data_IF_926403798837
#
_entry.id   IF_926403798837
#
_cell.length_a   1.000
_cell.length_b   1.000
_cell.length_c   1.000
_cell.angle_alpha   90.00
_cell.angle_beta   90.00
_cell.angle_gamma   90.00
#
_symmetry.space_group_name_H-M   'P 1'
#
loop_
_entity.id
_entity.type
_entity.pdbx_description
1 polymer ?
#
# COMPACT_ATOMS: atom_id res chain seq x y z
N UNK A 1 -17.93 -8.39 19.12
CA UNK A 1 -17.50 -7.64 18.49
C UNK A 1 -18.52 -6.69 17.29
N UNK A 2 -18.21 -5.59 17.75
CA UNK A 2 -19.07 -4.70 16.36
C UNK A 2 -17.70 -3.73 16.16
N UNK A 3 -17.57 -3.50 15.15
CA UNK A 3 -16.26 -2.48 14.89
C UNK A 3 -17.19 -1.19 14.57
N UNK A 4 -16.32 -0.13 15.51
CA UNK A 4 -16.50 1.56 15.22
C UNK A 4 -16.76 2.04 13.81
N UNK A 5 -16.14 1.55 12.94
CA UNK A 5 -16.55 2.08 11.70
C UNK A 5 -17.14 0.98 10.38
N UNK A 6 -18.09 1.08 9.72
CA UNK A 6 -18.42 -0.13 8.69
C UNK A 6 -17.33 -0.81 8.32
N UNK A 7 -17.23 -1.98 7.86
CA UNK A 7 -16.36 -3.06 7.22
C UNK A 7 -17.15 -2.90 6.04
N UNK A 8 -16.98 -3.15 4.36
CA UNK A 8 -17.61 -3.57 2.90
C UNK A 8 -16.74 -4.50 2.70
N UNK A 9 -16.92 -5.35 2.60
CA UNK A 9 -16.28 -6.57 1.58
C UNK A 9 -17.19 -6.57 0.34
N UNK A 10 -16.39 -6.30 -0.86
CA UNK A 10 -16.18 -6.08 -2.13
C UNK A 10 -15.83 -7.05 -2.70
N UNK A 11 -16.65 -7.51 -3.54
CA UNK A 11 -15.89 -8.38 -5.18
C UNK A 11 -16.47 -8.01 -6.52
N UNK A 12 -15.64 -7.86 -6.88
CA UNK A 12 -15.51 -6.87 -8.24
C UNK A 12 -15.68 -7.88 -9.56
N UNK A 13 -16.75 -7.13 -10.33
CA UNK A 13 -17.03 -8.41 -11.47
C UNK A 13 -16.02 -7.52 -12.64
N UNK A 14 -15.35 -7.93 -13.66
CA UNK A 14 -14.72 -7.24 -14.39
C UNK A 14 -13.76 -6.78 -14.57
N UNK A 15 -12.87 -7.63 -13.73
CA UNK A 15 -11.20 -6.34 -13.26
C UNK A 15 -10.67 -6.99 -14.44
N UNK A 16 -10.60 -7.65 -15.26
CA UNK A 16 -9.77 -8.10 -16.47
C UNK A 16 -9.65 -6.89 -17.36
N UNK A 17 -11.24 -6.35 -17.54
CA UNK A 17 -11.63 -5.68 -18.52
C UNK A 17 -11.33 -4.04 -18.16
N UNK A 18 -10.23 -3.80 -17.60
CA UNK A 18 -10.27 -2.56 -16.93
C UNK A 18 -10.95 -2.11 -15.61
N UNK A 19 -11.16 -3.48 -14.54
CA UNK A 19 -11.36 -2.78 -13.64
C UNK A 19 -12.90 -2.20 -13.66
N UNK A 20 -14.06 -2.59 -14.66
CA UNK A 20 -14.94 -2.20 -14.85
C UNK A 20 -15.66 -1.76 -13.49
N UNK A 21 -15.65 -3.25 -12.49
CA UNK A 21 -17.19 -3.44 -11.33
C UNK A 21 -16.62 -2.54 -10.40
N UNK A 22 -15.42 -2.20 -10.09
CA UNK A 22 -15.06 -1.39 -9.52
C UNK A 22 -15.02 0.18 -9.96
N UNK A 23 -14.87 0.36 -11.27
CA UNK A 23 -15.05 2.00 -11.56
C UNK A 23 -16.25 2.30 -11.65
N UNK A 24 -17.26 2.10 -12.17
CA UNK A 24 -18.71 1.71 -12.43
C UNK A 24 -19.30 1.75 -10.93
N UNK A 25 -19.06 1.46 -10.07
CA UNK A 25 -19.55 1.25 -8.42
C UNK A 25 -18.83 3.01 -7.71
N UNK A 26 -17.34 3.21 -7.84
CA UNK A 26 -17.07 4.33 -7.75
C UNK A 26 -17.91 5.46 -8.19
N UNK A 27 -18.14 5.11 -9.67
CA UNK A 27 -18.74 6.75 -10.23
C UNK A 27 -20.11 6.46 -9.75
N UNK A 28 -20.75 5.62 -9.27
CA UNK A 28 -22.29 5.85 -9.32
C UNK A 28 -22.47 6.26 -7.46
N UNK A 29 -21.55 5.47 -6.89
CA UNK A 29 -21.53 6.46 -5.43
C UNK A 29 -20.31 7.04 -5.14
N UNK A 30 -20.00 8.45 -5.93
CA UNK A 30 -18.75 8.56 -6.20
C UNK A 30 -18.90 9.71 -4.41
N UNK A 31 -19.82 10.58 -4.46
CA UNK A 31 -20.54 11.58 -3.33
C UNK A 31 -20.40 11.15 -1.69
N UNK A 32 -20.58 9.63 -2.01
CA UNK A 32 -20.89 9.02 -0.75
C UNK A 32 -19.75 8.24 -0.48
N UNK A 33 -18.75 8.14 -1.63
CA UNK A 33 -17.12 7.66 -0.75
C UNK A 33 -16.10 8.81 -0.94
N UNK A 34 -15.67 10.06 -1.74
CA UNK A 34 -15.30 10.78 -1.11
C UNK A 34 -15.55 11.58 0.14
N UNK A 35 -17.11 11.19 1.26
CA UNK A 35 -17.05 12.07 2.23
C UNK A 35 -17.07 11.00 3.05
N UNK A 36 -16.76 9.43 2.96
CA UNK A 36 -16.99 8.38 3.97
C UNK A 36 -16.15 7.20 3.99
N UNK A 37 -15.16 7.07 2.76
CA UNK A 37 -14.61 6.04 2.91
C UNK A 37 -12.96 6.41 3.56
N UNK A 38 -12.91 5.77 4.24
CA UNK A 38 -11.48 6.13 4.93
C UNK A 38 -10.23 5.64 4.43
N UNK A 39 -10.21 3.69 3.88
CA UNK A 39 -9.25 3.24 2.97
C UNK A 39 -9.73 2.54 2.20
N UNK A 40 -9.29 1.68 1.38
CA UNK A 40 -9.75 0.34 0.36
C UNK A 40 -8.09 -0.23 0.27
N UNK A 41 -8.45 -1.25 1.00
CA UNK A 41 -7.80 -2.32 0.81
C UNK A 41 -8.06 -3.66 0.00
N UNK A 42 -6.77 -3.32 -0.94
CA UNK A 42 -7.11 -4.47 -2.34
C UNK A 42 -6.51 -5.65 -2.40
N UNK A 43 -7.48 -6.55 -2.68
CA UNK A 43 -7.05 -8.19 -2.33
C UNK A 43 -7.20 -8.66 -3.67
N UNK A 44 -6.44 -8.62 -4.38
CA UNK A 44 -6.14 -9.37 -5.57
C UNK A 44 -5.28 -10.72 -5.72
N UNK A 45 -4.44 -10.49 -6.04
CA UNK A 45 -2.91 -11.57 -6.35
C UNK A 45 -2.88 -11.63 -4.98
N UNK A 46 -2.67 -12.42 -4.50
CA UNK A 46 -2.26 -12.94 -2.87
C UNK A 46 -0.27 -13.36 -2.97
N UNK A 47 -0.32 -14.15 -3.78
CA UNK A 47 0.97 -14.17 -4.61
C UNK A 47 1.27 -14.33 -5.99
N UNK A 48 2.53 -13.74 -6.41
CA UNK A 48 3.23 -14.56 -7.74
C UNK A 48 4.40 -15.21 -7.41
N UNK A 49 4.56 -15.60 -6.56
CA UNK A 49 6.02 -16.13 -5.79
C UNK A 49 6.36 -16.38 -4.01
N UNK A 50 6.80 -16.97 -3.36
CA UNK A 50 6.99 -17.12 -2.08
C UNK A 50 8.08 -16.41 -1.29
N UNK A 51 8.60 -15.50 -1.99
CA UNK A 51 10.00 -14.70 -1.75
C UNK A 51 9.87 -13.64 -1.24
N UNK A 52 9.49 -12.38 -1.75
CA UNK A 52 9.37 -11.06 -1.28
C UNK A 52 8.17 -10.59 -0.72
N UNK A 53 8.12 -9.73 0.34
CA UNK A 53 6.24 -9.56 0.64
C UNK A 53 6.58 -7.94 -0.18
N UNK A 54 5.84 -7.53 -0.94
CA UNK A 54 5.46 -6.65 -1.94
C UNK A 54 4.51 -5.63 -1.33
N UNK A 55 4.68 -4.26 -0.62
CA UNK A 55 3.70 -3.91 -0.22
C UNK A 55 3.58 -2.12 -1.22
N UNK A 56 3.00 -1.55 -1.65
CA UNK A 56 2.29 -0.60 -2.24
C UNK A 56 1.44 -0.03 -1.76
N UNK A 57 1.50 1.20 -1.15
CA UNK A 57 0.33 2.39 -0.59
C UNK A 57 0.34 3.38 0.07
N UNK A 58 -0.83 3.87 -0.03
CA UNK A 58 -0.56 5.94 0.23
C UNK A 58 0.08 5.42 1.36
N UNK A 59 0.98 6.41 1.42
CA UNK A 59 1.86 6.85 2.78
C UNK A 59 0.99 7.22 4.06
N UNK A 60 0.04 7.72 4.09
CA UNK A 60 -1.14 7.69 5.45
C UNK A 60 -1.23 6.76 5.93
N UNK A 61 -1.10 5.32 5.12
CA UNK A 61 -1.10 3.86 5.66
C UNK A 61 -0.09 3.46 6.59
N UNK A 62 1.33 3.99 6.27
CA UNK A 62 2.10 3.73 6.63
C UNK A 62 3.01 3.37 8.27
N UNK A 63 1.65 4.16 9.10
CA UNK A 63 2.18 3.70 10.72
C UNK A 63 1.18 2.32 10.65
N UNK A 64 -0.15 2.15 10.04
CA UNK A 64 -0.73 0.79 10.49
C UNK A 64 -0.20 -0.46 9.74
N UNK A 65 0.19 -0.62 8.61
CA UNK A 65 1.37 -1.03 8.26
C UNK A 65 2.42 -1.72 9.12
N UNK A 66 2.84 -0.98 9.21
CA UNK A 66 4.15 -0.74 10.19
C UNK A 66 3.99 -1.62 11.46
N UNK A 67 2.60 -1.33 11.87
CA UNK A 67 2.21 -1.88 13.46
C UNK A 67 1.61 -3.32 13.14
N UNK A 68 0.90 -3.37 11.51
CA UNK A 68 0.47 -5.17 11.20
C UNK A 68 1.59 -5.41 10.94
N UNK A 69 2.41 -5.62 10.70
CA UNK A 69 3.87 -6.66 9.90
C UNK A 69 4.55 -7.39 11.20
N UNK A 70 4.72 -5.98 12.32
CA UNK A 70 5.28 -6.71 13.72
C UNK A 70 4.53 -7.18 14.50
N UNK A 71 3.10 -7.74 13.99
CA UNK A 71 1.91 -8.34 14.57
C UNK A 71 1.89 -9.65 14.11
N UNK A 72 2.27 -9.49 12.88
CA UNK A 72 1.72 -10.70 11.88
C UNK A 72 3.13 -11.62 11.84
N UNK A 73 2.91 -12.83 12.40
CA UNK A 73 3.85 -14.17 12.30
C UNK A 73 4.04 -14.64 10.91
N UNK A 74 5.72 -14.58 10.77
CA UNK A 74 6.12 -15.09 9.62
C UNK A 74 6.01 -16.41 8.73
N UNK A 75 5.84 -16.62 7.55
CA UNK A 75 4.76 -17.63 6.98
C UNK A 75 5.56 -19.16 7.20
N UNK A 76 6.84 -18.95 7.38
CA UNK A 76 7.97 -20.15 7.04
C UNK A 76 9.05 -19.56 8.32
N UNK A 77 9.02 -20.85 9.11
CA UNK A 77 9.28 -21.05 10.35
C UNK A 77 11.29 -21.51 10.38
N UNK A 78 11.85 -22.41 9.03
CA UNK A 78 12.57 -22.62 8.54
C UNK A 78 13.56 -21.23 8.27
N UNK A 79 13.45 -20.11 8.08
CA UNK A 79 13.86 -18.90 7.85
C UNK A 79 14.19 -18.10 8.91
N UNK A 80 13.79 -18.60 10.17
CA UNK A 80 13.63 -17.76 11.21
C UNK A 80 13.42 -16.38 11.82
N UNK A 81 12.53 -15.99 10.76
CA UNK A 81 11.94 -15.24 11.43
C UNK A 81 10.51 -14.78 12.22
N UNK A 82 10.28 -13.98 12.97
CA UNK A 82 9.55 -14.15 13.91
C UNK A 82 8.07 -13.50 13.48
N UNK A 83 8.70 -12.50 12.73
CA UNK A 83 7.12 -11.79 12.18
C UNK A 83 7.12 -10.74 10.89
N UNK A 84 6.47 -10.52 10.20
CA UNK A 84 6.80 -10.07 8.74
C UNK A 84 7.36 -9.07 8.62
N UNK A 85 7.97 -8.27 9.82
CA UNK A 85 8.48 -7.12 9.88
C UNK A 85 9.91 -7.32 9.83
N UNK A 86 10.38 -8.55 10.78
CA UNK A 86 11.52 -9.29 10.51
C UNK A 86 12.13 -9.49 9.04
N UNK A 87 10.88 -10.16 8.87
CA UNK A 87 11.49 -10.87 7.18
C UNK A 87 11.52 -9.62 6.21
N UNK A 88 10.96 -9.04 6.31
CA UNK A 88 10.78 -7.48 5.45
C UNK A 88 11.95 -6.40 5.61
N UNK A 89 12.40 -6.47 6.47
CA UNK A 89 14.05 -5.65 6.86
C UNK A 89 14.70 -6.65 6.32
N UNK A 90 14.43 -7.86 6.52
CA UNK A 90 15.93 -8.50 6.46
C UNK A 90 15.84 -8.53 4.85
N UNK A 91 15.08 -8.81 3.74
CA UNK A 91 14.91 -9.35 2.38
C UNK A 91 14.68 -8.22 1.49
N UNK A 92 13.57 -7.41 2.03
CA UNK A 92 13.43 -6.41 1.03
C UNK A 92 14.03 -5.04 1.32
N UNK A 93 14.75 -4.54 2.41
CA UNK A 93 15.93 -3.77 2.48
C UNK A 93 16.98 -3.42 2.29
N UNK A 94 17.30 -4.43 1.80
CA UNK A 94 18.22 -4.49 0.74
C UNK A 94 18.27 -4.21 -0.89
N UNK A 95 17.16 -4.74 -0.98
CA UNK A 95 16.25 -4.67 -2.58
C UNK A 95 15.94 -3.16 -2.84
N UNK A 96 14.93 -2.59 -2.04
CA UNK A 96 14.32 -1.53 -1.91
C UNK A 96 14.43 -0.72 -0.42
N UNK A 97 15.11 0.22 -0.07
CA UNK A 97 15.42 0.93 1.37
C UNK A 97 14.14 1.50 2.19
N UNK A 98 13.10 1.57 1.10
CA UNK A 98 11.57 1.95 1.17
C UNK A 98 10.62 1.05 1.57
N UNK A 99 9.79 1.39 2.57
CA UNK A 99 8.54 0.01 3.58
C UNK A 99 7.83 0.22 2.46
N UNK A 100 7.27 1.14 1.52
CA UNK A 100 6.06 1.50 0.54
C UNK A 100 6.92 1.64 -0.63
N UNK A 101 5.87 1.02 -1.62
CA UNK A 101 5.89 1.62 -2.99
C UNK A 101 4.80 2.55 -2.84
N UNK A 102 4.85 3.88 -3.08
CA UNK A 102 3.86 4.88 -3.05
C UNK A 102 3.21 4.98 -4.37
N UNK A 103 4.19 4.82 -5.98
CA UNK A 103 3.99 4.41 -7.16
C UNK A 103 2.81 3.67 -7.07
N UNK A 104 1.31 3.87 -6.85
CA UNK A 104 0.48 3.04 -6.85
C UNK A 104 0.35 3.38 -8.76
N UNK A 105 0.69 2.48 -9.47
CA UNK A 105 -0.13 2.55 -11.07
C UNK A 105 -1.15 2.06 -10.92
N UNK A 106 -2.04 1.98 -12.35
CA UNK A 106 -3.32 1.33 -12.80
C UNK A 106 -3.45 -0.07 -12.37
N UNK A 107 -2.54 -0.51 -11.84
CA UNK A 107 -2.81 -1.81 -11.47
C UNK A 107 -3.56 -2.83 -11.14
N UNK A 108 -4.84 -2.64 -10.02
CA UNK A 108 -5.67 -3.24 -9.91
C UNK A 108 -7.32 -2.67 -9.48
N UNK A 109 -7.52 -3.22 -9.33
CA UNK A 109 -9.40 -2.52 -8.52
C UNK A 109 -9.32 -1.21 -7.57
N UNK A 110 -7.95 -0.88 -6.94
CA UNK A 110 -7.27 -0.02 -6.16
C UNK A 110 -7.57 1.71 -7.30
N UNK A 111 -7.52 1.27 -8.29
CA UNK A 111 -7.31 2.14 -9.30
C UNK A 111 -8.38 3.70 -9.47
N UNK A 112 -9.42 3.28 -9.21
CA UNK A 112 -10.70 4.44 -9.14
C UNK A 112 -10.96 4.77 -8.13
N UNK A 113 -10.25 4.24 -6.76
CA UNK A 113 -10.16 4.49 -5.39
C UNK A 113 -9.22 5.41 -5.21
N UNK A 114 -8.13 5.20 -5.72
CA UNK A 114 -6.50 6.41 -5.81
C UNK A 114 -7.06 7.59 -6.40
N UNK A 115 -6.72 7.10 -7.87
CA UNK A 115 -6.72 8.21 -8.97
C UNK A 115 -7.92 9.10 -9.08
N UNK A 116 -8.91 8.31 -8.87
CA UNK A 116 -10.43 9.32 -9.56
C UNK A 116 -10.80 9.80 -8.19
N UNK A 117 -10.68 9.66 -6.80
CA UNK A 117 -11.69 10.25 -5.44
C UNK A 117 -10.31 10.24 -4.54
N UNK A 118 -9.11 10.04 -4.46
CA UNK A 118 -8.38 10.36 -3.52
C UNK A 118 -7.92 9.69 -2.25
N UNK A 119 -8.70 8.65 -2.28
CA UNK A 119 -8.84 7.44 -0.79
C UNK A 119 -7.79 6.68 -0.72
N UNK A 120 -7.19 6.56 0.50
CA UNK A 120 -6.22 6.21 1.04
C UNK A 120 -5.95 4.55 0.76
N UNK A 121 -5.11 3.97 -0.57
CA UNK A 121 -4.85 2.82 -0.62
C UNK A 121 -3.75 1.65 -0.34
N UNK A 122 -4.33 0.66 0.05
CA UNK A 122 -2.91 -0.41 -0.25
C UNK A 122 -3.42 -1.93 -1.26
N UNK A 123 -2.20 -2.05 -1.70
CA UNK A 123 -1.63 -3.15 -2.42
C UNK A 123 -1.55 -3.96 -2.17
N UNK A 124 -1.07 -5.91 -1.77
CA UNK A 124 0.04 -6.07 -1.28
C UNK A 124 -0.27 -7.36 -1.59
N UNK A 125 1.16 -7.79 -1.79
CA UNK A 125 1.50 -9.53 -2.54
C UNK A 125 3.02 -10.13 -2.12
N UNK A 126 3.20 -11.57 -2.37
CA UNK A 126 4.06 -12.24 -2.19
C UNK A 126 4.64 -12.37 -3.11
N UNK A 127 6.25 -11.99 -4.01
CA UNK A 127 6.77 -11.90 -5.25
C UNK A 127 7.96 -12.53 -5.21
N UNK A 128 8.41 -12.63 -6.19
CA UNK A 128 9.66 -13.48 -6.43
C UNK A 128 10.95 -12.75 -5.74
N UNK A 129 12.14 -13.00 -5.50
CA UNK A 129 13.36 -12.32 -5.90
C UNK A 129 14.07 -11.46 -6.80
N UNK A 130 13.68 -9.98 -6.60
CA UNK A 130 14.23 -9.37 -7.86
C UNK A 130 15.72 -9.38 -8.19
N UNK A 131 16.36 -9.64 -7.28
CA UNK A 131 17.76 -9.84 -7.25
C UNK A 131 18.14 -11.25 -8.41
N UNK A 132 17.83 -12.13 -8.07
CA UNK A 132 17.84 -13.14 -9.12
C UNK A 132 17.05 -13.51 -10.32
N UNK A 133 15.49 -12.88 -10.25
CA UNK A 133 14.63 -13.13 -11.46
C UNK A 133 14.31 -11.52 -11.68
N UNK A 134 14.18 -11.36 -12.89
CA UNK A 134 14.51 -10.11 -14.02
C UNK A 134 12.91 -10.29 -14.90
N UNK A 135 12.39 -10.59 -13.84
CA UNK A 135 10.67 -10.99 -14.61
C UNK A 135 10.00 -9.42 -14.56
N UNK A 136 8.90 -9.26 -15.43
CA UNK A 136 7.78 -7.92 -15.24
C UNK A 136 6.34 -8.69 -14.89
N UNK A 137 6.02 -10.15 -14.60
CA UNK A 137 5.25 -11.36 -14.22
C UNK A 137 5.40 -12.16 -13.63
N UNK A 138 4.88 -13.31 -13.33
CA UNK A 138 5.43 -14.31 -13.16
C UNK A 138 4.79 -15.80 -14.06
N UNK A 139 5.35 -16.44 -14.57
CA UNK A 139 5.25 -17.36 -15.46
C UNK A 139 3.70 -18.17 -15.97
N UNK A 140 2.65 -17.88 -15.02
CA UNK A 140 1.34 -18.79 -14.91
C UNK A 140 0.41 -17.68 -15.50
N UNK A 141 0.78 -16.60 -15.17
CA UNK A 141 0.09 -15.22 -15.33
C UNK A 141 -1.10 -14.80 -16.78
N UNK A 142 -2.26 -14.68 -16.70
CA UNK A 142 -3.29 -14.67 -17.96
C UNK A 142 -3.26 -15.92 -18.59
N UNK A 143 -2.71 -17.59 -18.05
CA UNK A 143 -2.39 -18.42 -18.71
C UNK A 143 -4.13 -19.66 -18.36
N UNK A 144 -3.82 -20.53 -18.97
CA UNK A 144 -5.20 -21.60 -18.45
C UNK A 144 -4.00 -22.61 -17.27
N UNK A 145 -2.51 -22.22 -16.92
CA UNK A 145 -1.75 -22.77 -16.16
C UNK A 145 -1.89 -22.12 -14.98
N UNK A 146 -2.55 -21.26 -14.61
CA UNK A 146 -3.17 -20.13 -13.16
C UNK A 146 -4.16 -21.03 -12.62
N UNK A 147 -4.15 -22.08 -12.08
CA UNK A 147 -5.04 -23.12 -11.38
C UNK A 147 -4.68 -23.68 -10.27
N UNK A 148 -5.83 -24.05 -9.25
CA UNK A 148 -5.26 -24.72 -8.38
C UNK A 148 -4.04 -25.31 -7.81
N UNK A 149 -4.06 -26.58 -9.02
CA UNK A 149 -2.45 -27.08 -8.46
C UNK A 149 -1.24 -26.58 -8.72
N UNK A 150 -1.36 -25.52 -9.64
CA UNK A 150 -0.11 -24.47 -9.42
C UNK A 150 0.19 -23.85 -7.94
N UNK A 151 -0.97 -23.39 -7.22
CA UNK A 151 -0.83 -22.70 -6.37
C UNK A 151 -0.37 -23.80 -5.40
N UNK A 152 -1.45 -25.18 -5.16
CA UNK A 152 -1.35 -26.05 -3.90
C UNK A 152 -0.08 -26.69 -4.38
N UNK A 153 0.33 -27.37 -5.32
CA UNK A 153 1.66 -28.13 -5.80
C UNK A 153 3.25 -27.35 -5.86
N UNK A 154 2.78 -26.37 -6.17
CA UNK A 154 4.34 -24.94 -6.66
C UNK A 154 4.54 -24.14 -5.90
N UNK A 155 3.66 -23.10 -5.94
CA UNK A 155 3.71 -21.80 -5.16
C UNK A 155 3.46 -21.88 -3.49
N UNK A 156 2.54 -22.26 -3.24
CA UNK A 156 2.69 -22.08 -1.69
C UNK A 156 1.68 -23.67 -1.24
N UNK A 157 2.45 -24.51 -1.46
CA UNK A 157 2.05 -26.15 -0.53
C UNK A 157 1.28 -26.65 0.84
N UNK A 158 1.61 -25.36 1.55
CA UNK A 158 1.32 -25.30 3.12
C UNK A 158 0.05 -24.06 2.85
N UNK A 159 -0.42 -23.09 2.39
CA UNK A 159 -0.86 -22.05 2.11
C UNK A 159 -0.65 -20.98 3.45
N UNK A 160 0.49 -21.46 4.02
CA UNK A 160 1.27 -20.54 5.37
C UNK A 160 1.22 -18.96 4.72
N UNK A 161 1.80 -19.33 2.95
CA UNK A 161 2.11 -17.42 2.88
C UNK A 161 0.90 -17.07 2.82
N UNK A 162 0.03 -17.55 2.12
CA UNK A 162 -1.94 -16.91 1.96
C UNK A 162 -2.03 -16.23 3.13
N UNK A 163 -2.30 -17.28 4.57
CA UNK A 163 -2.64 -17.27 5.79
C UNK A 163 -1.75 -16.11 6.28
N UNK A 164 -0.84 -15.58 6.00
CA UNK A 164 0.33 -14.69 6.91
C UNK A 164 -0.34 -13.51 6.10
N UNK A 165 -0.66 -13.23 4.59
CA UNK A 165 -1.11 -12.24 3.81
C UNK A 165 -2.71 -11.67 4.31
N UNK A 166 -3.31 -13.06 4.53
CA UNK A 166 -5.10 -12.93 5.24
C UNK A 166 -5.09 -11.98 6.55
N UNK A 167 -4.09 -12.58 7.61
CA UNK A 167 -3.50 -12.23 8.61
C UNK A 167 -3.33 -10.87 8.82
N UNK A 168 -2.60 -10.43 7.84
CA UNK A 168 -2.59 -8.98 7.76
C UNK A 168 -3.54 -7.89 7.12
N UNK A 169 -4.37 -8.62 5.83
CA UNK A 169 -5.22 -7.79 5.87
C UNK A 169 -6.17 -7.54 6.73
N UNK A 170 -6.55 -8.78 7.67
CA UNK A 170 -7.36 -8.53 8.35
C UNK A 170 -6.67 -7.77 9.71
N UNK A 171 -5.69 -7.64 10.50
CA UNK A 171 -5.50 -6.74 11.25
C UNK A 171 -5.54 -5.22 10.72
N UNK A 172 -4.72 -4.85 9.82
CA UNK A 172 -5.39 -4.04 8.82
C UNK A 172 -6.40 -3.30 9.00
N UNK A 173 -7.30 -4.18 8.38
CA UNK A 173 -8.90 -4.15 7.90
C UNK A 173 -9.37 -3.83 9.95
N UNK A 174 -9.10 -4.58 11.13
CA UNK A 174 -9.74 -3.95 12.03
C UNK A 174 -9.32 -2.84 12.78
N UNK A 175 -8.00 -2.43 12.73
CA UNK A 175 -7.15 -1.65 13.21
C UNK A 175 -7.59 -0.07 12.23
N UNK A 176 -7.83 -0.10 11.18
CA UNK A 176 -8.99 0.89 10.42
C UNK A 176 -10.14 1.31 11.03
N UNK A 177 -10.65 0.42 11.30
CA UNK A 177 -12.11 0.09 11.68
C UNK A 177 -12.69 0.43 12.90
N UNK A 178 -11.61 0.10 14.05
CA UNK A 178 -11.50 0.06 15.61
C UNK A 178 -11.80 1.46 15.99
N UNK A 179 -9.81 1.69 15.36
CA UNK A 179 -9.03 2.87 16.26
C UNK A 179 -9.92 4.21 16.55
N UNK A 180 -9.82 4.66 17.31
CA UNK A 180 -10.71 5.85 18.09
C UNK A 180 -10.42 6.82 17.27
N UNK A 181 -8.73 7.21 17.00
CA UNK A 181 -8.03 7.76 16.29
C UNK A 181 -7.65 7.17 14.75
N UNK A 182 -7.69 7.72 14.02
CA UNK A 182 -7.33 6.58 12.90
C UNK A 182 -5.47 6.62 12.65
N UNK A 183 -5.20 5.41 12.53
CA UNK A 183 -4.00 5.29 12.26
C UNK A 183 -3.13 5.78 11.38
N UNK A 184 -3.39 6.92 11.23
CA UNK A 184 -2.58 7.74 9.42
C UNK A 184 -2.27 8.81 10.15
N UNK A 185 -1.00 8.81 9.46
CA UNK A 185 0.23 10.15 9.59
C UNK A 185 0.21 11.38 8.19
N UNK A 186 -0.31 12.01 8.16
CA UNK A 186 0.05 13.12 7.16
C UNK A 186 1.20 13.70 7.57
N UNK A 187 2.60 13.58 8.61
CA UNK A 187 3.68 13.72 8.22
C UNK A 187 4.60 12.81 7.25
N UNK A 188 4.19 11.56 6.84
CA UNK A 188 4.18 10.19 5.90
C UNK A 188 4.14 10.65 4.31
N UNK A 189 3.01 11.52 4.26
CA UNK A 189 2.64 12.31 2.56
C UNK A 189 3.86 13.07 2.76
N UNK A 190 5.04 13.78 3.58
CA UNK A 190 5.32 15.01 3.30
C UNK A 190 6.88 14.41 3.01
N UNK A 191 7.19 13.48 3.48
CA UNK A 191 8.41 12.66 2.90
C UNK A 191 8.19 11.86 1.69
N UNK A 192 6.97 11.76 1.05
CA UNK A 192 7.02 11.45 -0.54
C UNK A 192 6.89 12.58 -0.99
N UNK A 193 6.45 13.49 -0.53
CA UNK A 193 6.38 15.18 -1.63
C UNK A 193 7.97 15.58 -1.46
N UNK A 194 8.24 15.45 -0.59
CA UNK A 194 9.86 15.95 -0.69
C UNK A 194 10.75 14.69 -1.91
N UNK A 195 10.54 13.47 -1.45
CA UNK A 195 11.48 12.43 -2.40
C UNK A 195 10.76 12.57 -3.76
N UNK A 196 9.81 13.12 -4.33
CA UNK A 196 9.03 13.23 -5.62
C UNK A 196 9.75 14.50 -6.10
N UNK A 197 9.81 15.70 -5.29
CA UNK A 197 10.48 16.97 -5.71
C UNK A 197 12.06 16.43 -5.87
N UNK A 198 12.80 15.90 -4.89
CA UNK A 198 13.64 15.88 -5.11
C UNK A 198 14.23 15.04 -6.76
N UNK A 199 13.60 13.97 -7.15
CA UNK A 199 13.64 13.18 -8.51
C UNK A 199 13.48 14.31 -9.59
N UNK A 200 12.30 14.78 -9.34
CA UNK A 200 12.36 15.65 -10.33
C UNK A 200 12.99 16.85 -10.84
N UNK A 201 13.39 17.49 -9.62
CA UNK A 201 15.07 18.57 -10.17
C UNK A 201 15.43 17.95 -10.35
N UNK A 202 16.64 16.17 -10.05
CA UNK A 202 17.67 15.56 -10.51
C UNK A 202 17.00 15.36 -11.90
N UNK A 203 15.95 14.74 -12.35
CA UNK A 203 15.79 14.35 -13.71
C UNK A 203 15.77 15.29 -14.76
N UNK A 204 15.57 16.45 -14.45
CA UNK A 204 14.90 17.58 -15.53
C UNK A 204 15.87 19.08 -15.13
N UNK A 205 16.78 18.37 -14.04
CA UNK A 205 17.30 20.34 -14.17
C UNK A 205 18.05 20.78 -15.19
N UNK A 206 18.60 20.39 -16.32
CA UNK A 206 19.40 21.00 -17.22
C UNK A 206 17.75 21.72 -17.93
N UNK A 207 16.64 20.69 -18.31
CA UNK A 207 15.80 21.46 -18.57
C UNK A 207 15.17 22.55 -18.34
N UNK A 208 15.36 22.84 -16.61
CA UNK A 208 14.45 23.84 -16.28
C UNK A 208 15.75 24.75 -16.05
N UNK A 209 16.75 24.28 -16.13
CA UNK A 209 17.96 25.83 -16.46
C UNK A 209 17.69 26.24 -17.93
N UNK A 210 17.54 25.20 -18.41
CA UNK A 210 17.47 25.72 -20.30
C UNK A 210 16.19 26.76 -20.47
N UNK A 211 15.18 26.47 -20.19
CA UNK A 211 13.68 27.04 -20.03
C UNK A 211 13.49 28.06 -19.41
N UNK A 212 14.40 28.49 -18.32
CA UNK A 212 13.88 29.00 -16.99
C UNK A 212 12.96 28.63 -15.93
N UNK A 213 12.76 27.67 -16.01
CA UNK A 213 11.57 27.94 -15.34
C UNK A 213 12.07 27.01 -13.74
N UNK A 214 11.68 27.64 -12.84
CA UNK A 214 11.72 27.65 -11.22
C UNK A 214 10.77 26.36 -10.92
N UNK A 215 11.26 25.84 -9.93
CA UNK A 215 10.61 24.93 -9.01
C UNK A 215 10.74 25.15 -7.93
N UNK A 216 10.50 26.40 -6.98
CA UNK A 216 10.72 26.82 -6.09
C UNK A 216 9.48 27.26 -5.36
N UNK A 217 8.18 27.93 -6.00
CA UNK A 217 6.97 27.36 -5.49
C UNK A 217 6.44 26.79 -5.06
N UNK A 218 6.70 25.37 -5.83
CA UNK A 218 6.15 23.81 -5.40
C UNK A 218 7.09 23.49 -4.23
N UNK A 219 8.58 23.52 -4.16
CA UNK A 219 9.20 23.26 -3.01
C UNK A 219 8.80 24.29 -1.47
N UNK A 220 8.41 25.62 -1.77
CA UNK A 220 8.12 26.57 -0.81
C UNK A 220 6.29 25.89 -0.34
N UNK A 221 5.26 25.13 -1.30
CA UNK A 221 4.33 24.45 -1.17
C UNK A 221 4.22 23.52 -0.34
N UNK A 222 5.26 22.24 -0.60
CA UNK A 222 5.83 21.40 0.25
C UNK A 222 6.34 21.67 1.59
N UNK A 223 7.30 22.72 1.67
CA UNK A 223 7.28 22.90 3.19
C UNK A 223 6.51 23.39 3.79
N UNK A 224 5.64 24.35 3.44
CA UNK A 224 4.28 24.62 4.05
C UNK A 224 3.30 23.85 4.42
N UNK A 225 3.48 22.60 3.88
CA UNK A 225 2.42 21.46 3.81
C UNK A 225 3.11 20.52 5.09
N UNK A 226 4.26 20.42 4.92
CA UNK A 226 5.42 20.07 5.78
C UNK A 226 5.04 20.38 7.15
N UNK A 227 5.07 21.73 7.72
CA UNK A 227 4.56 22.71 8.82
C UNK A 227 3.37 22.45 9.30
N UNK A 228 2.49 22.17 8.18
CA UNK A 228 0.89 22.45 8.70
C UNK A 228 0.42 20.33 9.14
N UNK A 229 1.66 19.36 8.71
CA UNK A 229 1.13 18.14 9.03
C UNK A 229 1.72 17.84 10.16
N UNK A 230 3.07 18.82 10.79
CA UNK A 230 3.76 18.53 12.19
C UNK A 230 2.91 19.40 13.29
N UNK A 231 2.15 20.43 12.54
CA UNK A 231 1.38 20.91 13.64
C UNK A 231 0.17 20.37 14.16
N UNK A 232 -0.68 20.35 12.99
CA UNK A 232 -2.14 18.43 12.89
C UNK A 232 -1.20 17.94 14.13
N UNK A 233 -0.06 17.19 13.55
CA UNK A 233 -0.05 16.12 14.99
C UNK A 233 0.29 16.23 16.30
N UNK A 234 1.54 17.22 16.17
CA UNK A 234 1.77 18.01 17.63
C UNK A 234 -0.02 17.98 18.37
N UNK A 235 -0.76 18.91 17.52
CA UNK A 235 -2.62 18.98 18.14
C UNK A 235 -3.09 17.99 18.36
N UNK A 236 -2.83 16.76 17.51
CA UNK A 236 -3.39 15.73 17.94
C UNK A 236 -2.94 14.55 18.92
N UNK A 237 -1.56 14.91 18.70
CA UNK A 237 -1.03 13.76 20.19
C UNK A 237 -1.21 14.72 22.10
N UNK A 238 -1.47 16.18 22.05
CA UNK A 238 -1.94 16.43 23.03
C UNK A 238 -3.89 16.18 23.46
N UNK A 239 -4.21 16.16 22.23
CA UNK A 239 -5.81 16.00 22.78
C UNK A 239 -5.91 14.32 23.14
N UNK A 240 -4.83 13.40 22.45
CA UNK A 240 -4.67 12.18 22.98
C UNK A 240 -3.96 11.73 24.24
N UNK A 241 -3.33 12.70 25.13
CA UNK A 241 -2.88 12.97 26.27
C UNK A 241 -3.65 13.33 27.31
N UNK A 242 -5.27 13.57 27.16
CA UNK A 242 -6.04 13.88 27.89
C UNK A 242 -7.61 12.99 28.16
N UNK A 243 -7.58 11.88 27.22
CA UNK A 243 -8.08 10.75 26.82
C UNK A 243 -7.68 9.19 27.56
#
# INVERSE_FOLDING_TARGET
>A
WRPRRSILLLSWGAGEYGFFGATEWVEEYLKIFESRVVAYLNVDLALTFNYNLRISATPLLHKIITEALKATPAPDPSLDYKTLWDHWIDRNRAASPKLLDWEMASSSEHAPFYQRIGIPVLNMLWSHDNGLYNWTDYPLYHTAFEDFEAIKNILDPTFAYHLSLGHLWGLMTIGLADAKILPMNPEDETSMLEGMIEKLQEDFEDFFYAYDISIDPLKATIQKFSQVAKDFNTKLRNLSTIS
#
